data_IF_314808986707
#
_entry.id   IF_314808986707
#
_cell.length_a   1.000
_cell.length_b   1.000
_cell.length_c   1.000
_cell.angle_alpha   90.00
_cell.angle_beta   90.00
_cell.angle_gamma   90.00
#
_symmetry.space_group_name_H-M   'P 1'
#
loop_
_entity.id
_entity.type
_entity.pdbx_description
1 polymer ?
#
# COMPACT_ATOMS: atom_id res chain seq x y z
N UNK A 1 -19.11 13.31 -23.43
CA UNK A 1 -20.27 13.62 -23.47
C UNK A 1 -21.22 12.04 -22.67
N UNK A 2 -21.38 11.30 -23.07
CA UNK A 2 -22.34 10.23 -22.56
C UNK A 2 -22.27 9.98 -20.86
N UNK A 3 -21.17 10.20 -20.65
CA UNK A 3 -20.28 9.54 -19.08
C UNK A 3 -21.29 11.25 -18.40
N UNK A 4 -21.12 12.08 -18.87
CA UNK A 4 -21.64 13.69 -17.61
C UNK A 4 -23.55 13.13 -17.96
N UNK A 5 -24.46 12.73 -19.59
CA UNK A 5 -25.38 12.82 -19.43
C UNK A 5 -26.20 11.65 -18.58
N UNK A 6 -25.06 10.73 -18.25
CA UNK A 6 -25.80 9.28 -17.79
C UNK A 6 -24.89 9.96 -15.81
N UNK A 7 -24.97 11.25 -15.40
CA UNK A 7 -24.39 11.50 -14.14
C UNK A 7 -22.85 11.46 -13.72
N UNK A 8 -22.49 11.53 -14.54
CA UNK A 8 -20.74 11.45 -14.06
C UNK A 8 -20.47 12.93 -13.86
N UNK A 9 -19.63 13.45 -12.80
CA UNK A 9 -19.69 14.81 -12.44
C UNK A 9 -18.22 15.27 -12.13
N UNK A 10 -17.32 13.86 -12.02
CA UNK A 10 -15.76 14.01 -11.88
C UNK A 10 -15.47 12.90 -12.79
N UNK A 11 -14.20 13.18 -13.71
CA UNK A 11 -13.44 12.18 -14.09
C UNK A 11 -12.35 12.29 -13.52
N UNK A 12 -11.81 10.54 -13.72
CA UNK A 12 -10.57 10.36 -13.02
C UNK A 12 -10.14 8.59 -13.58
N UNK A 13 -9.08 8.64 -13.73
CA UNK A 13 -8.32 9.94 -14.04
C UNK A 13 -8.59 11.11 -14.92
N UNK A 14 -8.05 11.70 -14.64
CA UNK A 14 -7.84 13.28 -15.81
C UNK A 14 -7.35 12.83 -17.13
N UNK A 15 -7.81 13.32 -18.32
CA UNK A 15 -7.79 13.44 -19.79
C UNK A 15 -6.68 14.28 -20.41
N UNK A 16 -6.02 15.28 -19.35
CA UNK A 16 -5.25 16.02 -20.08
C UNK A 16 -5.89 17.02 -20.68
N UNK A 17 -7.12 17.45 -20.51
CA UNK A 17 -7.95 18.03 -20.74
C UNK A 17 -8.65 17.72 -22.40
N UNK A 18 -8.50 16.67 -22.78
CA UNK A 18 -9.26 16.41 -23.75
C UNK A 18 -10.65 15.92 -24.06
N UNK A 19 -11.36 15.68 -22.83
CA UNK A 19 -12.36 15.44 -22.54
C UNK A 19 -13.49 16.48 -22.31
N UNK A 20 -12.35 17.52 -21.56
CA UNK A 20 -13.46 18.66 -21.27
C UNK A 20 -13.63 19.99 -22.70
N UNK A 21 -12.47 20.03 -23.15
CA UNK A 21 -12.27 20.68 -24.74
C UNK A 21 -13.87 19.85 -25.68
N UNK A 22 -13.81 18.71 -25.93
CA UNK A 22 -14.92 18.11 -26.23
C UNK A 22 -16.44 18.26 -25.45
N UNK A 23 -16.20 18.53 -24.50
CA UNK A 23 -17.78 18.77 -23.67
C UNK A 23 -18.32 20.47 -24.03
N UNK A 24 -17.13 21.51 -23.73
CA UNK A 24 -17.63 22.95 -24.46
C UNK A 24 -17.65 23.18 -25.78
N UNK A 25 -16.79 22.14 -26.56
CA UNK A 25 -17.59 22.27 -27.99
C UNK A 25 -19.11 21.43 -28.14
N UNK A 26 -19.26 20.58 -27.30
CA UNK A 26 -20.71 19.42 -27.61
C UNK A 26 -21.80 20.76 -26.98
N UNK A 27 -21.61 21.18 -26.11
CA UNK A 27 -22.46 22.67 -25.71
C UNK A 27 -22.58 23.82 -26.99
N UNK A 28 -21.53 24.26 -27.35
CA UNK A 28 -21.26 25.06 -28.61
C UNK A 28 -22.23 24.53 -29.95
N UNK A 29 -22.14 24.23 -29.61
CA UNK A 29 -22.70 22.92 -30.75
C UNK A 29 -24.20 22.29 -30.94
N UNK A 30 -24.42 22.54 -29.63
CA UNK A 30 -25.94 22.59 -29.15
C UNK A 30 -26.09 20.68 -29.11
N UNK A 31 -25.15 19.74 -28.98
CA UNK A 31 -24.93 18.53 -28.99
C UNK A 31 -25.36 18.26 -27.26
N UNK A 32 -25.03 18.89 -26.74
CA UNK A 32 -25.32 18.47 -24.86
C UNK A 32 -26.04 20.06 -24.69
N UNK A 33 -26.81 19.67 -23.75
CA UNK A 33 -27.62 20.43 -23.14
C UNK A 33 -26.90 21.28 -22.55
N UNK A 34 -26.85 22.69 -21.72
CA UNK A 34 -26.08 22.89 -20.86
C UNK A 34 -26.51 23.34 -19.22
N UNK A 35 -27.35 23.26 -19.39
CA UNK A 35 -28.05 22.50 -17.78
C UNK A 35 -27.26 21.27 -17.63
N UNK A 36 -27.19 19.84 -18.33
CA UNK A 36 -26.58 19.05 -17.96
C UNK A 36 -24.97 18.90 -17.43
N UNK A 37 -24.37 20.25 -17.89
CA UNK A 37 -23.49 20.34 -17.44
C UNK A 37 -23.08 21.17 -16.12
N UNK A 38 -24.45 22.38 -16.27
CA UNK A 38 -24.70 22.91 -14.86
C UNK A 38 -24.97 22.18 -13.49
N UNK A 39 -25.63 20.73 -13.72
CA UNK A 39 -26.43 19.96 -12.91
C UNK A 39 -24.49 19.25 -12.21
N UNK A 40 -23.90 18.58 -12.99
CA UNK A 40 -23.11 18.28 -12.56
C UNK A 40 -21.86 19.75 -11.87
N UNK A 41 -21.71 20.77 -12.50
CA UNK A 41 -21.10 21.92 -11.39
C UNK A 41 -21.65 22.10 -10.17
N UNK A 42 -22.92 21.89 -10.27
CA UNK A 42 -23.78 22.24 -8.82
C UNK A 42 -23.13 21.18 -8.17
N UNK A 43 -23.27 19.76 -8.22
CA UNK A 43 -22.73 18.92 -7.68
C UNK A 43 -21.84 19.05 -6.62
N UNK A 44 -20.23 18.81 -7.65
CA UNK A 44 -19.00 19.28 -7.17
C UNK A 44 -19.05 20.44 -6.53
N UNK A 45 -19.64 21.76 -6.71
CA UNK A 45 -19.48 22.80 -6.19
C UNK A 45 -20.34 22.57 -4.49
N UNK A 46 -21.27 21.86 -4.46
CA UNK A 46 -21.96 21.29 -3.49
C UNK A 46 -20.72 20.81 -2.46
N UNK A 47 -20.11 20.01 -2.79
CA UNK A 47 -19.09 19.19 -2.19
C UNK A 47 -18.09 19.58 -1.50
N UNK A 48 -17.64 21.01 -2.82
CA UNK A 48 -16.48 21.73 -1.94
C UNK A 48 -17.11 22.77 -1.02
N UNK A 49 -18.12 23.39 -1.48
CA UNK A 49 -18.16 24.57 0.08
C UNK A 49 -19.08 23.65 1.34
N UNK A 50 -19.56 22.63 0.99
CA UNK A 50 -19.81 22.06 2.07
C UNK A 50 -18.26 21.25 2.74
N UNK A 51 -17.47 20.88 2.51
CA UNK A 51 -15.92 21.44 2.65
C UNK A 51 -15.38 22.24 3.47
N UNK A 52 -15.47 23.45 3.00
CA UNK A 52 -15.17 24.54 3.25
C UNK A 52 -15.90 25.14 4.56
N UNK A 53 -17.47 24.49 4.65
CA UNK A 53 -17.91 25.61 5.82
C UNK A 53 -17.59 24.56 7.07
N UNK A 54 -17.32 23.47 6.68
CA UNK A 54 -16.77 22.06 7.97
C UNK A 54 -15.79 22.05 7.93
N UNK A 55 -14.80 22.63 7.99
CA UNK A 55 -13.46 22.27 7.45
C UNK A 55 -12.80 22.64 9.06
N UNK A 56 -12.37 21.63 9.60
CA UNK A 56 -12.02 21.31 11.07
C UNK A 56 -10.78 21.85 11.34
N UNK A 57 -10.08 22.85 12.38
CA UNK A 57 -8.94 23.35 12.39
C UNK A 57 -8.04 21.79 12.84
N UNK A 58 -8.22 20.75 11.85
CA UNK A 58 -7.28 19.71 12.17
C UNK A 58 -5.46 20.18 12.21
N UNK A 59 -4.58 19.95 12.79
CA UNK A 59 -3.66 19.96 12.75
C UNK A 59 -3.13 18.52 13.05
N UNK A 60 -2.43 17.88 11.88
CA UNK A 60 -2.36 16.51 11.73
C UNK A 60 -0.97 16.51 12.83
N UNK A 61 -1.05 15.45 13.32
CA UNK A 61 0.06 15.14 14.34
C UNK A 61 0.25 13.77 13.98
N UNK A 62 1.72 13.37 12.75
CA UNK A 62 2.46 12.55 12.27
C UNK A 62 2.40 11.36 13.10
N UNK A 63 3.00 11.64 14.35
CA UNK A 63 3.55 10.67 15.31
C UNK A 63 2.31 10.08 16.18
N UNK A 64 1.53 10.76 16.18
CA UNK A 64 0.34 9.92 16.98
C UNK A 64 -0.63 9.27 15.38
N UNK A 65 -1.00 9.53 14.64
CA UNK A 65 -1.38 8.83 13.25
C UNK A 65 -0.57 7.64 12.86
N UNK A 66 1.06 8.32 13.00
CA UNK A 66 1.73 7.09 13.27
C UNK A 66 1.82 5.61 13.40
N UNK A 67 1.35 6.16 15.40
CA UNK A 67 1.02 4.64 16.68
C UNK A 67 -0.38 4.22 16.09
N UNK A 68 -1.29 5.52 16.06
CA UNK A 68 -2.81 4.23 15.35
C UNK A 68 -2.75 4.31 13.83
N UNK A 69 -1.72 4.13 13.29
CA UNK A 69 -1.34 2.79 11.70
C UNK A 69 -0.84 2.02 12.22
N UNK A 70 0.17 1.50 13.71
CA UNK A 70 0.87 0.34 13.59
C UNK A 70 -0.62 -0.13 14.58
N UNK A 71 -1.30 0.14 15.62
CA UNK A 71 -2.38 -0.49 16.16
C UNK A 71 -3.29 -1.06 15.05
N UNK A 72 -3.95 -0.10 14.13
CA UNK A 72 -4.23 -0.76 12.94
C UNK A 72 -3.97 -1.77 12.11
N UNK A 73 -2.77 -2.20 11.99
CA UNK A 73 -2.09 -3.21 11.45
C UNK A 73 -2.32 -4.52 11.82
N UNK A 74 -2.05 -4.44 13.74
CA UNK A 74 -1.89 -5.21 14.40
C UNK A 74 -3.45 -6.05 14.41
N UNK A 75 -4.40 -5.49 14.07
CA UNK A 75 -5.78 -5.94 13.49
C UNK A 75 -6.07 -6.63 12.70
N UNK A 76 -5.02 -6.24 11.63
CA UNK A 76 -5.14 -7.06 10.34
C UNK A 76 -4.34 -8.46 10.11
N UNK A 77 -3.29 -8.45 11.19
CA UNK A 77 -2.75 -9.44 11.19
C UNK A 77 -3.86 -10.91 11.48
N UNK A 78 -3.75 -12.04 10.75
CA UNK A 78 -4.08 -13.28 10.54
C UNK A 78 -3.54 -14.55 11.07
N UNK A 79 -3.91 -15.25 12.45
CA UNK A 79 -3.19 -16.41 12.60
C UNK A 79 -3.60 -17.40 12.18
N UNK A 80 -3.24 -18.26 10.90
CA UNK A 80 -3.83 -19.70 10.36
C UNK A 80 -3.70 -20.83 11.44
N UNK A 81 -2.31 -20.71 11.64
CA UNK A 81 -2.39 -22.09 12.76
C UNK A 81 -1.05 -21.51 13.28
N UNK A 82 -1.04 -22.20 14.94
CA UNK A 82 0.16 -22.24 15.90
C UNK A 82 -0.25 -23.08 16.97
N UNK A 83 1.28 -24.06 16.78
CA UNK A 83 1.24 -25.11 17.60
C UNK A 83 2.13 -25.37 18.76
N UNK A 84 2.30 -23.79 19.32
CA UNK A 84 2.71 -23.69 20.36
C UNK A 84 3.91 -22.56 20.38
N UNK A 85 4.29 -22.57 19.17
CA UNK A 85 5.83 -21.95 18.35
C UNK A 85 5.23 -20.19 19.11
N UNK A 86 3.88 -19.70 19.13
CA UNK A 86 3.81 -18.57 19.45
C UNK A 86 2.95 -17.70 20.37
N UNK A 87 2.96 -17.22 21.50
CA UNK A 87 4.31 -16.13 21.25
C UNK A 87 5.72 -16.76 21.34
N UNK A 88 6.63 -15.95 20.71
CA UNK A 88 8.31 -16.42 20.90
C UNK A 88 8.56 -15.63 22.20
N UNK A 89 9.38 -16.83 22.85
CA UNK A 89 10.19 -16.57 23.77
C UNK A 89 11.33 -15.61 23.51
N UNK A 90 11.36 -14.32 24.23
CA UNK A 90 13.01 -13.66 24.29
C UNK A 90 13.84 -14.39 24.30
N UNK A 91 14.19 -15.40 25.31
CA UNK A 91 15.48 -16.13 25.21
C UNK A 91 15.88 -17.03 23.84
N UNK A 92 15.31 -17.06 23.37
CA UNK A 92 15.53 -17.72 21.82
C UNK A 92 15.96 -16.81 20.74
N UNK A 93 17.00 -17.57 20.06
CA UNK A 93 17.85 -17.01 19.08
C UNK A 93 16.94 -17.08 17.54
N UNK A 94 16.68 -16.23 17.20
CA UNK A 94 15.86 -15.25 16.19
C UNK A 94 16.44 -15.52 15.25
N UNK A 95 16.28 -15.97 13.77
CA UNK A 95 16.45 -15.97 12.59
C UNK A 95 15.19 -14.94 11.88
N UNK A 96 15.93 -13.93 11.16
CA UNK A 96 15.20 -13.31 9.82
C UNK A 96 15.03 -13.50 8.73
N UNK A 97 14.07 -14.46 7.60
CA UNK A 97 14.68 -14.65 6.79
C UNK A 97 13.33 -14.40 5.48
N UNK A 98 13.78 -13.67 4.85
CA UNK A 98 13.41 -12.75 3.65
C UNK A 98 14.06 -11.23 3.67
N UNK A 99 13.46 -10.59 2.35
CA UNK A 99 14.39 -9.06 1.86
C UNK A 99 12.94 -8.39 2.20
N UNK A 100 10.98 -8.92 2.96
CA UNK A 100 10.20 -8.41 3.43
C UNK A 100 10.63 -8.23 4.84
N UNK A 101 11.56 -8.43 5.50
CA UNK A 101 11.43 -8.38 6.92
C UNK A 101 12.94 -6.91 7.21
N UNK A 102 13.39 -7.02 5.89
CA UNK A 102 14.32 -5.32 5.97
C UNK A 102 13.66 -4.23 5.15
N UNK A 103 12.60 -4.46 4.22
CA UNK A 103 11.97 -3.94 3.05
C UNK A 103 10.58 -4.14 3.12
N UNK A 104 9.53 -3.95 3.97
CA UNK A 104 8.43 -4.54 3.98
C UNK A 104 7.28 -3.27 2.79
N UNK A 105 6.59 -4.59 2.18
CA UNK A 105 5.28 -4.31 1.51
C UNK A 105 4.20 -3.79 2.38
N UNK A 106 4.22 -2.55 2.57
CA UNK A 106 3.26 -1.89 3.23
C UNK A 106 2.04 -1.01 2.19
N UNK A 107 2.30 -1.17 0.73
CA UNK A 107 1.73 -0.50 -0.02
C UNK A 107 1.19 -1.44 -1.69
N UNK A 108 0.17 -1.01 -2.25
CA UNK A 108 0.05 -1.65 -3.69
C UNK A 108 0.79 -1.09 -4.75
N UNK A 109 0.67 -1.49 -5.51
CA UNK A 109 1.66 -1.07 -7.25
C UNK A 109 0.13 0.04 -7.83
N UNK A 110 1.22 1.36 -8.40
CA UNK A 110 0.16 2.39 -9.18
C UNK A 110 0.19 3.82 -8.18
N UNK A 111 -1.31 3.89 -8.49
CA UNK A 111 -1.80 4.95 -7.67
C UNK A 111 -1.75 4.90 -5.83
N UNK A 112 -1.94 4.02 -5.94
CA UNK A 112 -1.85 3.47 -3.92
C UNK A 112 -0.26 4.03 -3.33
N UNK A 113 0.38 4.15 -4.12
CA UNK A 113 1.66 4.98 -3.89
C UNK A 113 1.74 6.08 -3.03
N UNK A 114 2.31 6.23 -1.64
CA UNK A 114 2.35 7.48 -1.11
C UNK A 114 4.13 7.65 -0.68
N UNK A 115 4.16 8.85 -0.03
CA UNK A 115 5.34 8.94 0.62
C UNK A 115 5.00 9.38 1.76
N UNK A 116 5.46 8.05 2.52
CA UNK A 116 5.18 7.77 4.00
C UNK A 116 6.22 8.65 5.19
N UNK A 117 5.33 9.11 6.12
CA UNK A 117 6.19 9.87 6.90
C UNK A 117 7.45 9.15 7.75
N UNK A 118 7.07 7.96 7.72
CA UNK A 118 8.02 6.72 8.13
C UNK A 118 7.52 5.41 7.94
N UNK A 119 8.49 4.06 7.49
CA UNK A 119 8.36 2.73 7.41
C UNK A 119 9.57 2.35 8.53
N UNK A 120 8.41 1.03 9.52
CA UNK A 120 9.38 0.65 10.23
C UNK A 120 9.24 -0.70 9.34
N UNK A 121 10.33 -1.61 9.21
CA UNK A 121 10.60 -2.82 8.93
C UNK A 121 10.52 -3.80 10.41
N UNK A 122 10.66 -5.23 9.89
CA UNK A 122 10.33 -6.31 10.99
C UNK A 122 12.17 -6.03 11.74
N UNK A 123 12.84 -5.39 11.13
CA UNK A 123 14.28 -5.64 11.80
C UNK A 123 14.53 -4.11 12.60
N UNK A 124 13.91 -3.16 12.13
CA UNK A 124 13.27 -1.93 13.08
C UNK A 124 12.61 -2.03 14.56
N UNK A 125 11.84 -2.98 13.95
CA UNK A 125 10.43 -3.68 15.28
C UNK A 125 11.51 -4.14 16.51
N UNK A 126 12.25 -5.15 15.80
CA UNK A 126 13.15 -5.91 16.84
C UNK A 126 14.26 -5.17 17.50
N UNK A 127 14.99 -4.48 17.01
CA UNK A 127 15.68 -3.68 17.14
C UNK A 127 15.48 -2.37 18.02
N UNK A 128 14.21 -1.74 17.97
CA UNK A 128 13.86 -0.62 18.97
C UNK A 128 13.03 -1.54 20.53
N UNK A 129 12.80 -3.05 20.05
CA UNK A 129 12.25 -3.96 21.25
C UNK A 129 13.44 -4.71 22.15
N UNK A 130 14.38 -4.12 21.66
CA UNK A 130 15.81 -4.99 22.03
C UNK A 130 15.90 -5.98 21.60
N UNK A 131 15.79 -6.80 20.83
CA UNK A 131 15.70 -7.55 20.59
C UNK A 131 17.19 -8.43 19.11
N UNK A 132 17.55 -9.27 19.85
CA UNK A 132 19.04 -9.62 18.55
C UNK A 132 18.17 -10.41 17.98
N UNK A 133 18.28 -10.00 16.44
CA UNK A 133 18.00 -11.21 15.35
C UNK A 133 19.16 -11.15 14.24
N UNK A 134 19.20 -12.30 14.09
CA UNK A 134 20.09 -12.65 12.76
C UNK A 134 19.10 -12.13 11.46
N UNK A 135 19.84 -11.91 10.43
CA UNK A 135 19.18 -11.63 8.55
C UNK A 135 19.90 -12.30 8.00
N UNK A 136 18.88 -12.82 6.91
CA UNK A 136 19.33 -13.08 5.58
C UNK A 136 18.28 -12.88 5.20
N UNK A 137 18.83 -12.46 3.78
CA UNK A 137 18.09 -11.48 2.64
C UNK A 137 16.93 -12.93 1.79
N UNK A 138 17.35 -14.18 1.57
CA UNK A 138 17.23 -15.10 1.08
C UNK A 138 16.70 -15.12 -0.59
N UNK A 139 15.91 -14.37 -0.88
CA UNK A 139 15.30 -13.76 -2.07
C UNK A 139 15.19 -12.14 -2.41
N UNK A 140 15.43 -11.75 -3.14
CA UNK A 140 15.03 -10.63 -4.29
C UNK A 140 13.77 -10.07 -4.50
N UNK A 141 13.21 -8.90 -4.19
CA UNK A 141 12.29 -8.70 -4.15
C UNK A 141 11.72 -8.24 -5.74
N UNK A 142 13.31 -7.68 -6.20
CA UNK A 142 13.18 -6.46 -7.46
C UNK A 142 13.01 -7.40 -8.61
N UNK A 143 12.96 -8.90 -8.50
CA UNK A 143 13.29 -9.77 -9.46
C UNK A 143 12.80 -11.39 -9.59
N UNK A 144 12.23 -11.37 -8.32
CA UNK A 144 11.98 -13.11 -7.26
C UNK A 144 12.47 -13.79 -7.97
N UNK A 145 14.35 -13.56 -7.48
CA UNK A 145 15.66 -14.11 -7.91
C UNK A 145 16.17 -14.40 -6.67
N UNK A 146 16.21 -15.80 -6.44
CA UNK A 146 17.52 -16.44 -5.36
C UNK A 146 19.10 -16.90 -5.93
N UNK A 147 19.48 -16.34 -5.49
CA UNK A 147 21.09 -16.67 -6.04
C UNK A 147 21.38 -18.47 -4.99
N UNK A 148 22.51 -19.23 -5.40
CA UNK A 148 23.17 -19.92 -4.44
C UNK A 148 23.35 -19.58 -3.23
N UNK A 149 24.47 -18.40 -3.23
CA UNK A 149 24.57 -17.64 -2.47
C UNK A 149 23.74 -17.50 -0.55
N UNK A 150 22.43 -16.27 -1.33
CA UNK A 150 21.54 -16.23 -0.90
C UNK A 150 20.78 -17.11 0.02
N UNK A 151 20.71 -18.33 -0.83
CA UNK A 151 19.91 -19.74 -0.44
C UNK A 151 20.80 -20.19 0.61
N UNK A 152 22.28 -20.65 0.59
CA UNK A 152 23.46 -20.76 1.41
C UNK A 152 23.46 -20.41 2.77
N UNK A 153 23.38 -19.01 2.54
CA UNK A 153 23.66 -17.99 3.59
C UNK A 153 22.02 -17.85 4.49
N UNK A 154 21.28 -18.08 3.80
CA UNK A 154 19.88 -18.48 4.17
C UNK A 154 19.44 -19.49 5.40
N UNK A 155 20.00 -20.46 5.03
CA UNK A 155 20.01 -21.79 5.43
C UNK A 155 20.94 -22.16 6.49
N UNK A 156 22.24 -21.43 6.43
CA UNK A 156 22.86 -21.44 7.59
C UNK A 156 22.32 -20.10 8.64
N UNK A 157 22.29 -19.23 8.39
CA UNK A 157 21.60 -17.91 9.67
C UNK A 157 20.34 -18.85 9.99
N UNK A 158 19.53 -19.74 9.35
CA UNK A 158 18.45 -20.44 10.01
C UNK A 158 18.67 -21.56 10.67
N UNK A 159 20.66 -22.67 10.16
CA UNK A 159 20.38 -23.59 10.91
C UNK A 159 21.35 -22.99 12.81
N UNK A 160 21.08 -22.01 12.48
CA UNK A 160 21.88 -20.77 13.57
C UNK A 160 21.02 -20.60 14.99
N UNK A 161 20.23 -20.54 14.62
CA UNK A 161 18.85 -20.22 15.48
C UNK A 161 18.02 -21.15 16.00
N UNK A 162 17.34 -20.68 16.86
CA UNK A 162 16.32 -21.66 17.48
C UNK A 162 14.89 -21.96 17.07
N UNK A 163 14.29 -20.63 15.96
CA UNK A 163 13.30 -20.23 16.11
C UNK A 163 14.00 -19.71 14.01
N UNK A 164 13.20 -20.03 13.06
CA UNK A 164 13.39 -18.86 12.09
C UNK A 164 12.27 -18.34 11.32
N UNK A 165 12.11 -16.94 11.72
CA UNK A 165 10.83 -16.56 10.98
C UNK A 165 10.95 -16.01 9.28
N UNK A 166 9.91 -16.74 8.56
CA UNK A 166 10.32 -16.45 6.93
C UNK A 166 9.44 -15.46 6.48
N UNK A 167 9.98 -14.41 5.97
CA UNK A 167 9.32 -12.80 5.77
C UNK A 167 9.10 -13.12 4.04
N UNK A 168 7.75 -14.02 3.97
CA UNK A 168 7.51 -14.29 2.42
C UNK A 168 6.09 -13.28 1.72
N UNK A 169 6.21 -12.89 0.76
CA UNK A 169 5.36 -12.49 -0.05
C UNK A 169 5.10 -11.90 -1.59
N UNK A 170 4.50 -11.35 -2.20
CA UNK A 170 4.26 -11.16 -3.27
C UNK A 170 5.34 -9.69 -3.92
N UNK A 171 6.36 -9.49 -4.62
CA UNK A 171 6.81 -8.32 -4.73
C UNK A 171 5.78 -7.78 -5.93
N UNK A 172 6.33 -6.51 -5.73
CA UNK A 172 5.03 -5.63 -6.40
C UNK A 172 5.08 -6.07 -8.43
N UNK A 173 6.12 -5.98 -8.82
CA UNK A 173 6.53 -6.38 -9.72
C UNK A 173 5.50 -7.31 -10.33
N UNK A 174 5.00 -8.57 -9.61
CA UNK A 174 3.90 -9.65 -9.99
C UNK A 174 2.64 -8.74 -10.01
N UNK A 175 1.92 -7.90 -9.51
CA UNK A 175 0.85 -6.75 -9.37
C UNK A 175 0.73 -5.46 -8.73
N UNK A 176 -0.19 -5.02 -9.78
CA UNK A 176 -0.12 -3.06 -9.64
C UNK A 176 -1.46 -2.91 -10.51
N UNK A 177 -1.49 -1.74 -10.34
CA UNK A 177 -3.17 -1.21 -10.83
C UNK A 177 -2.98 -1.24 -12.16
N UNK A 178 -3.67 -2.21 -12.80
CA UNK A 178 -3.90 -2.33 -14.02
C UNK A 178 -2.98 -3.31 -14.90
N UNK A 179 -2.59 -4.49 -14.02
CA UNK A 179 -2.11 -5.58 -14.71
C UNK A 179 -1.93 -6.57 -12.84
N UNK A 180 -2.19 -7.38 -13.74
CA UNK A 180 -2.20 -8.71 -12.31
C UNK A 180 -1.07 -10.30 -13.14
N UNK A 181 -0.70 -10.91 -12.13
CA UNK A 181 -0.06 -12.02 -12.41
C UNK A 181 -1.25 -12.67 -12.89
N UNK A 182 -0.58 -13.77 -13.77
CA UNK A 182 -1.43 -15.15 -14.24
C UNK A 182 -1.04 -15.89 -14.32
N UNK A 183 -0.58 -16.52 -12.60
CA UNK A 183 -0.50 -17.57 -12.17
C UNK A 183 0.31 -17.33 -10.49
N UNK A 184 -0.36 -18.31 -9.71
CA UNK A 184 -0.08 -18.15 -8.37
C UNK A 184 1.75 -18.67 -8.00
N UNK A 185 1.93 -19.82 -8.88
CA UNK A 185 3.06 -20.41 -9.28
C UNK A 185 4.10 -19.48 -9.54
#
# INVERSE_FOLDING_TARGET
MKGLQAGLDLEMPYSGGYNDRQIVKAVQEGRLDEAVLDEAVERVLNVVFVGEEHRPEVISDKETDHKKAADIETECAVLLENNGILPLNTDRKVAYIGEFAEKPRYQGGGSSHINPFRVVSALDAAGEKGRSVTYAKGFSMENDAMTEQELEKALRTAAEADVAVIFAGLPEIFESEGYDRTSMK
#
